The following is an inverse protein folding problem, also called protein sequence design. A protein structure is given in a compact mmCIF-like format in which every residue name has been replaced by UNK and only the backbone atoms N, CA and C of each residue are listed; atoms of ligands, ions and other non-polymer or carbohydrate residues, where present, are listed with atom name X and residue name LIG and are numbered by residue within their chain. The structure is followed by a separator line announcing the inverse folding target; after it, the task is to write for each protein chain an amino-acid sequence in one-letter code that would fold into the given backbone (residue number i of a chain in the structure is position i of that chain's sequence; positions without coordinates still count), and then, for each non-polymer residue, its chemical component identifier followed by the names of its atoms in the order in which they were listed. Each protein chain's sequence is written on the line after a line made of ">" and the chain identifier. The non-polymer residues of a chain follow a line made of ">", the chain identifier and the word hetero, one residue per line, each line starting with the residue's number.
data_IF_985339802041
#
_entry.id   IF_985339802041
#
_cell.length_a   1.000
_cell.length_b   1.000
_cell.length_c   1.000
_cell.angle_alpha   90.00
_cell.angle_beta   90.00
_cell.angle_gamma   90.00
#
_symmetry.space_group_name_H-M   'P 1'
#
loop_
_entity.id
_entity.type
_entity.pdbx_description
1 polymer ?
#
# COMPACT_ATOMS: atom_id res chain seq x y z
N UNK A 1 -27.79 33.20 -41.69
CA UNK A 1 -26.76 31.84 -40.59
C UNK A 1 -27.43 31.46 -39.51
N UNK A 2 -28.02 30.52 -39.33
CA UNK A 2 -28.89 29.90 -37.97
C UNK A 2 -27.75 29.07 -37.41
N UNK A 3 -28.02 29.60 -36.05
CA UNK A 3 -26.96 28.25 -35.70
C UNK A 3 -28.27 27.07 -35.06
N UNK A 4 -28.06 26.00 -35.14
CA UNK A 4 -29.03 25.21 -34.73
C UNK A 4 -28.19 25.20 -33.25
N UNK A 5 -28.89 25.77 -32.20
CA UNK A 5 -28.47 25.52 -30.41
C UNK A 5 -29.77 24.70 -29.86
N UNK A 6 -30.28 23.50 -30.11
CA UNK A 6 -31.15 22.52 -29.36
C UNK A 6 -30.47 21.17 -29.15
N UNK A 7 -29.27 20.87 -29.04
CA UNK A 7 -29.16 19.32 -28.67
C UNK A 7 -28.62 19.69 -27.36
N UNK A 8 -28.98 19.44 -26.46
CA UNK A 8 -28.82 18.81 -24.93
C UNK A 8 -27.14 18.46 -24.59
N UNK A 9 -26.43 18.42 -25.18
CA UNK A 9 -25.21 17.72 -24.53
C UNK A 9 -25.30 17.18 -23.27
N UNK A 10 -26.07 16.16 -22.83
CA UNK A 10 -26.16 15.27 -21.35
C UNK A 10 -24.31 14.53 -21.03
N UNK A 11 -23.69 15.77 -20.59
CA UNK A 11 -22.34 15.47 -20.18
C UNK A 11 -22.28 14.23 -18.94
N UNK A 12 -22.23 13.11 -19.58
CA UNK A 12 -22.27 11.99 -18.63
C UNK A 12 -20.89 12.21 -17.59
N UNK A 13 -20.92 12.24 -16.27
CA UNK A 13 -20.07 12.44 -15.24
C UNK A 13 -18.98 11.03 -16.18
N UNK A 14 -17.56 11.48 -16.34
CA UNK A 14 -16.70 10.25 -16.46
C UNK A 14 -16.01 10.19 -15.10
N UNK A 15 -16.72 9.03 -14.38
CA UNK A 15 -16.28 8.19 -13.25
C UNK A 15 -14.84 7.38 -13.54
N UNK A 16 -13.71 8.46 -13.18
CA UNK A 16 -12.74 8.06 -13.42
C UNK A 16 -12.41 6.73 -12.87
N UNK A 17 -12.29 5.54 -13.54
CA UNK A 17 -11.71 4.04 -12.78
C UNK A 17 -10.70 4.46 -11.64
N UNK A 18 -10.69 4.49 -10.90
CA UNK A 18 -8.84 4.57 -9.90
C UNK A 18 -8.74 3.39 -10.59
N UNK A 19 -7.28 2.98 -10.46
CA UNK A 19 -6.86 2.09 -11.02
C UNK A 19 -6.20 1.36 -9.63
N UNK A 20 -6.60 0.48 -9.90
CA UNK A 20 -6.13 -1.05 -8.79
C UNK A 20 -4.84 -1.01 -8.14
N UNK A 21 -4.37 -0.35 -7.05
CA UNK A 21 -3.18 -0.53 -6.21
C UNK A 21 -2.60 -2.25 -6.21
N UNK A 22 -1.68 -2.72 -6.51
CA UNK A 22 -0.53 -3.55 -6.81
C UNK A 22 0.01 -3.82 -5.72
N UNK A 23 -0.74 -4.20 -4.55
CA UNK A 23 -0.26 -4.97 -2.93
C UNK A 23 1.07 -5.82 -3.23
N UNK A 24 1.97 -5.41 -3.01
CA UNK A 24 3.45 -6.49 -2.99
C UNK A 24 3.47 -6.65 -1.64
N UNK A 25 3.05 -8.27 -1.66
CA UNK A 25 3.63 -8.71 0.10
C UNK A 25 5.32 -9.38 0.12
N UNK A 26 5.72 -8.99 1.35
CA UNK A 26 6.89 -9.93 1.62
C UNK A 26 7.12 -9.70 3.05
N UNK A 27 8.14 -10.56 3.21
CA UNK A 27 8.32 -11.17 4.30
C UNK A 27 9.53 -9.79 4.87
N UNK A 28 9.45 -9.78 6.33
CA UNK A 28 10.83 -9.11 7.12
C UNK A 28 12.07 -8.98 7.01
N UNK A 29 12.48 -10.57 6.38
CA UNK A 29 14.12 -10.00 5.48
C UNK A 29 14.19 -9.44 4.54
N UNK A 30 13.19 -9.66 3.58
CA UNK A 30 12.93 -9.08 1.97
C UNK A 30 12.76 -7.92 2.33
N UNK A 31 12.02 -7.28 2.98
CA UNK A 31 11.91 -5.54 3.67
C UNK A 31 13.08 -4.97 4.16
N UNK A 32 13.77 -5.48 5.22
CA UNK A 32 15.24 -5.33 5.42
C UNK A 32 16.44 -5.08 4.74
N UNK A 33 16.33 -6.12 3.25
CA UNK A 33 17.13 -5.97 2.23
C UNK A 33 16.40 -5.00 1.34
N UNK A 34 15.36 -4.62 1.29
CA UNK A 34 14.64 -3.53 0.35
C UNK A 34 14.95 -2.31 1.03
N UNK A 35 14.81 -1.76 2.27
CA UNK A 35 15.14 -0.62 3.13
C UNK A 35 16.41 -0.92 3.09
N UNK A 36 17.41 -1.28 2.84
CA UNK A 36 18.87 -1.69 2.86
C UNK A 36 19.05 -1.81 4.68
N UNK A 37 18.36 -1.76 5.55
CA UNK A 37 18.78 -2.23 6.99
C UNK A 37 18.65 -3.85 7.65
N UNK A 38 18.96 -3.82 8.77
CA UNK A 38 19.00 -5.00 9.61
C UNK A 38 17.54 -5.33 10.38
N UNK A 39 17.41 -7.08 10.16
CA UNK A 39 16.11 -7.54 10.32
C UNK A 39 15.89 -7.05 11.52
N UNK A 40 16.76 -6.46 12.60
CA UNK A 40 16.45 -6.48 14.05
C UNK A 40 16.06 -5.00 14.15
N UNK A 41 16.37 -3.95 13.16
CA UNK A 41 15.69 -3.16 12.90
C UNK A 41 14.11 -3.16 12.40
N UNK A 42 13.85 -4.02 11.44
CA UNK A 42 12.52 -3.88 11.38
C UNK A 42 11.82 -4.49 12.55
N UNK A 43 12.08 -5.54 13.20
CA UNK A 43 11.51 -5.92 14.29
C UNK A 43 10.99 -4.87 15.43
N UNK A 44 12.45 -4.22 15.38
CA UNK A 44 11.74 -2.76 16.54
C UNK A 44 10.87 -1.93 15.89
N UNK A 45 11.18 -1.61 14.71
CA UNK A 45 10.45 -0.62 14.62
C UNK A 45 8.71 -1.20 14.37
N UNK A 46 8.26 -2.24 13.84
CA UNK A 46 6.70 -3.04 14.57
C UNK A 46 6.55 -2.49 15.63
N UNK A 47 7.40 -2.80 17.10
CA UNK A 47 7.00 -2.65 18.31
C UNK A 47 7.25 -0.98 18.46
N UNK A 48 7.38 -0.29 17.63
CA UNK A 48 7.02 1.54 17.81
C UNK A 48 6.14 2.17 18.13
N UNK A 49 5.79 2.74 19.42
CA UNK A 49 4.46 3.20 19.75
C UNK A 49 4.02 4.54 19.07
N UNK A 50 4.91 5.34 18.61
CA UNK A 50 4.66 6.41 17.42
C UNK A 50 4.31 6.21 17.00
N UNK A 51 5.12 5.66 15.87
CA UNK A 51 4.28 5.43 14.12
C UNK A 51 5.33 3.89 13.88
N UNK A 52 4.39 2.52 14.27
CA UNK A 52 4.88 1.39 14.17
C UNK A 52 4.95 0.98 12.32
N UNK A 53 5.58 0.37 11.71
CA UNK A 53 5.31 -0.41 10.33
C UNK A 53 4.36 -0.54 10.17
N UNK A 54 3.65 -0.94 8.85
CA UNK A 54 2.47 -1.21 8.48
C UNK A 54 2.74 -2.91 8.56
N UNK A 55 1.95 -3.51 9.38
CA UNK A 55 2.14 -5.84 9.32
C UNK A 55 1.21 -5.69 9.44
N UNK A 56 0.94 -7.15 8.45
CA UNK A 56 -0.24 -7.67 8.07
C UNK A 56 -0.61 -9.46 8.28
N UNK A 57 -1.60 -9.72 9.43
CA UNK A 57 -1.53 -10.48 9.71
C UNK A 57 -1.80 -11.63 8.85
N UNK A 58 -0.66 -12.39 7.57
CA UNK A 58 -1.20 -13.19 6.96
C UNK A 58 -1.55 -14.45 7.56
N UNK A 59 -2.96 -15.02 7.35
CA UNK A 59 -3.13 -16.44 7.76
C UNK A 59 -3.42 -16.96 6.05
N UNK A 60 -2.06 -17.51 5.75
CA UNK A 60 -1.80 -18.85 4.66
C UNK A 60 -1.70 -19.79 5.62
N UNK A 61 -3.62 -20.24 5.31
CA UNK A 61 -3.09 -22.00 5.48
C UNK A 61 -2.72 -23.14 6.53
N UNK A 62 -1.60 -22.31 7.47
CA UNK A 62 -0.73 -22.84 8.66
C UNK A 62 -1.03 -22.16 9.78
N UNK A 63 -1.76 -22.66 10.61
CA UNK A 63 -1.81 -21.87 11.55
C UNK A 63 -0.76 -22.19 13.00
N UNK A 64 0.05 -22.75 12.47
CA UNK A 64 1.30 -22.60 13.20
C UNK A 64 2.77 -22.10 12.71
N UNK A 65 2.39 -21.02 11.71
CA UNK A 65 3.17 -20.10 11.07
C UNK A 65 2.76 -18.88 10.73
N UNK A 66 2.41 -18.26 11.90
CA UNK A 66 1.84 -16.78 11.68
C UNK A 66 3.20 -16.00 11.05
N UNK A 67 3.12 -16.25 10.17
CA UNK A 67 4.71 -15.10 9.05
C UNK A 67 4.01 -13.52 8.96
N UNK A 68 4.72 -12.48 9.33
CA UNK A 68 4.04 -11.70 9.51
C UNK A 68 4.40 -11.03 7.57
N UNK A 69 3.81 -10.72 7.30
CA UNK A 69 3.56 -9.55 5.76
C UNK A 69 3.78 -8.21 5.88
N UNK A 70 4.34 -7.87 5.03
CA UNK A 70 4.42 -6.23 4.82
C UNK A 70 4.09 -5.69 3.30
N UNK A 71 3.22 -4.86 3.23
CA UNK A 71 2.87 -4.35 1.90
C UNK A 71 4.31 -3.31 1.50
N UNK A 72 4.59 -3.37 0.40
CA UNK A 72 5.98 -2.22 -0.11
C UNK A 72 5.30 -1.06 -0.37
N UNK A 73 3.91 -1.07 -0.81
CA UNK A 73 3.40 0.39 -1.20
C UNK A 73 3.55 1.08 0.37
N UNK A 74 2.95 0.75 1.39
CA UNK A 74 2.58 1.01 2.51
C UNK A 74 3.91 1.23 3.33
N UNK A 75 5.05 0.32 3.24
CA UNK A 75 6.38 0.65 3.62
C UNK A 75 6.90 1.62 3.67
N UNK A 76 6.94 1.85 1.62
CA UNK A 76 7.49 3.00 0.74
C UNK A 76 6.72 4.21 1.64
N UNK A 77 5.29 4.49 1.86
CA UNK A 77 4.55 5.25 2.42
C UNK A 77 5.08 6.12 3.61
N UNK A 78 4.89 4.88 4.51
CA UNK A 78 5.88 4.87 5.41
C UNK A 78 7.07 5.53 6.04
N UNK A 79 7.80 5.16 5.00
CA UNK A 79 9.38 5.56 4.79
C UNK A 79 9.21 7.12 5.09
N UNK A 80 8.36 7.53 3.58
CA UNK A 80 8.09 8.87 3.12
C UNK A 80 7.74 9.98 3.89
N UNK A 81 6.68 9.31 5.04
CA UNK A 81 5.99 10.13 6.05
C UNK A 81 7.47 10.02 6.82
N UNK A 82 7.94 9.47 7.50
CA UNK A 82 9.49 9.48 8.33
C UNK A 82 10.63 10.55 7.58
N UNK A 83 10.77 10.74 6.90
CA UNK A 83 11.85 11.57 6.09
C UNK A 83 11.41 13.33 6.39
#
# INVERSE_FOLDING_TARGET
>A
MQILTDYPVKMKPVRRKRKTVKHEWRNATEVAQYLHVSKSWVSTAIRKPENPLPVYPTYKENPSSIRRQFDLNEVDEWVLNRR
#
